data_IF_463320006898
#
_entry.id   IF_463320006898
#
_cell.length_a   1.000
_cell.length_b   1.000
_cell.length_c   1.000
_cell.angle_alpha   90.00
_cell.angle_beta   90.00
_cell.angle_gamma   90.00
#
_symmetry.space_group_name_H-M   'P 1'
#
loop_
_entity.id
_entity.type
_entity.pdbx_description
1 polymer ?
#
# COMPACT_ATOMS: atom_id res chain seq x y z
N UNK A 1 -35.90 21.59 25.73
CA UNK A 1 -34.63 20.90 26.22
C UNK A 1 -35.09 19.63 27.05
N UNK A 2 -34.87 18.39 26.02
CA UNK A 2 -35.25 17.30 26.87
C UNK A 2 -33.78 16.66 26.98
N UNK A 3 -33.52 16.58 28.59
CA UNK A 3 -32.69 15.89 29.05
C UNK A 3 -32.60 13.96 28.72
N UNK A 4 -32.19 13.62 27.29
CA UNK A 4 -31.93 12.19 27.28
C UNK A 4 -31.15 11.53 28.74
N UNK A 5 -31.51 11.24 29.67
CA UNK A 5 -30.52 10.63 30.78
C UNK A 5 -29.99 9.30 30.40
N UNK A 6 -28.83 9.27 30.74
CA UNK A 6 -28.14 8.01 30.66
C UNK A 6 -28.10 7.36 31.79
N UNK A 7 -29.50 6.39 31.49
CA UNK A 7 -29.91 5.56 32.57
C UNK A 7 -29.53 4.00 31.70
N UNK A 8 -28.80 3.13 32.07
CA UNK A 8 -28.16 1.60 32.00
C UNK A 8 -29.53 0.84 31.31
N UNK A 9 -29.38 0.88 30.25
CA UNK A 9 -30.49 0.00 29.63
C UNK A 9 -29.40 -0.73 28.16
N UNK A 10 -29.07 -1.81 28.31
CA UNK A 10 -29.02 -2.95 27.27
C UNK A 10 -28.10 -2.69 26.26
N UNK A 11 -27.32 -3.41 25.06
CA UNK A 11 -26.68 -3.09 24.48
C UNK A 11 -27.32 -3.16 22.94
N UNK A 12 -28.79 -2.84 23.25
CA UNK A 12 -30.14 -2.33 22.28
C UNK A 12 -29.84 -0.96 21.30
N UNK A 13 -29.47 -0.44 23.35
CA UNK A 13 -29.39 1.59 22.95
C UNK A 13 -28.70 1.76 22.21
N UNK A 14 -26.82 1.68 22.38
CA UNK A 14 -25.95 2.20 21.30
C UNK A 14 -26.29 2.25 20.05
N UNK A 15 -27.09 1.24 19.29
CA UNK A 15 -26.81 1.50 17.48
C UNK A 15 -28.37 2.29 17.51
N UNK A 16 -29.38 2.54 18.27
CA UNK A 16 -30.30 3.78 17.51
C UNK A 16 -30.29 4.98 18.25
N UNK A 17 -29.00 4.99 19.17
CA UNK A 17 -28.43 6.27 19.87
C UNK A 17 -28.07 7.12 18.28
N UNK A 18 -27.36 6.63 17.81
CA UNK A 18 -26.75 7.39 16.39
C UNK A 18 -27.93 7.72 15.28
N UNK A 19 -28.60 7.39 15.20
CA UNK A 19 -29.95 7.01 14.42
C UNK A 19 -30.80 8.60 14.67
N UNK A 20 -31.37 8.43 16.33
CA UNK A 20 -31.84 9.38 16.91
C UNK A 20 -31.39 10.85 16.77
N UNK A 21 -30.00 10.75 16.75
CA UNK A 21 -29.36 12.07 17.07
C UNK A 21 -29.67 12.71 15.20
N UNK A 22 -29.31 11.69 14.78
CA UNK A 22 -29.18 12.26 13.10
C UNK A 22 -30.92 12.83 12.62
N UNK A 23 -31.72 12.17 13.05
CA UNK A 23 -33.07 12.30 13.07
C UNK A 23 -33.29 13.86 13.70
N UNK A 24 -33.21 14.26 15.29
CA UNK A 24 -33.09 15.26 15.95
C UNK A 24 -31.73 16.31 15.34
N UNK A 25 -30.65 15.85 14.77
CA UNK A 25 -30.61 17.35 14.01
C UNK A 25 -30.76 17.68 12.75
N UNK A 26 -31.51 16.70 12.16
CA UNK A 26 -32.57 17.17 11.01
C UNK A 26 -33.39 18.06 11.54
N UNK A 27 -33.99 17.71 12.33
CA UNK A 27 -35.43 18.77 12.96
C UNK A 27 -35.23 20.13 13.39
N UNK A 28 -33.66 19.86 13.82
CA UNK A 28 -33.01 21.21 14.29
C UNK A 28 -32.71 22.01 13.29
N UNK A 29 -32.38 21.22 11.74
CA UNK A 29 -31.77 22.01 10.94
C UNK A 29 -33.01 22.93 9.59
N UNK A 30 -33.86 21.92 10.09
CA UNK A 30 -35.54 22.24 9.39
C UNK A 30 -36.07 23.79 10.07
N UNK A 31 -36.37 23.64 11.44
CA UNK A 31 -37.28 24.14 12.26
C UNK A 31 -36.29 24.98 13.55
N UNK A 32 -35.10 25.07 13.32
CA UNK A 32 -34.54 25.76 14.15
C UNK A 32 -33.17 26.70 13.35
N UNK A 33 -32.38 27.43 14.41
CA UNK A 33 -31.32 28.65 13.88
C UNK A 33 -30.14 27.37 13.51
N UNK A 34 -29.27 28.17 12.63
CA UNK A 34 -27.93 27.66 12.45
C UNK A 34 -27.45 27.51 13.44
N UNK A 35 -27.16 28.18 14.42
CA UNK A 35 -26.55 28.52 15.53
C UNK A 35 -26.65 27.50 16.67
N UNK A 36 -28.58 26.74 17.18
CA UNK A 36 -28.61 25.93 17.51
C UNK A 36 -28.34 24.32 16.31
N UNK A 37 -28.05 24.17 15.46
CA UNK A 37 -27.30 23.30 14.95
C UNK A 37 -26.32 23.00 14.82
N UNK A 38 -25.48 24.14 14.92
CA UNK A 38 -23.86 23.86 15.46
C UNK A 38 -23.72 23.66 16.18
N UNK A 39 -24.15 24.00 17.44
CA UNK A 39 -24.29 23.80 18.96
C UNK A 39 -24.78 22.31 19.30
N UNK A 40 -25.74 21.66 18.57
CA UNK A 40 -25.81 20.53 18.70
C UNK A 40 -25.03 19.35 18.05
N UNK A 41 -24.35 19.77 16.67
CA UNK A 41 -23.26 18.87 16.71
C UNK A 41 -22.06 18.82 16.82
N UNK A 42 -21.77 20.21 17.47
CA UNK A 42 -20.05 20.40 17.94
C UNK A 42 -20.50 19.33 19.78
N UNK A 43 -21.75 19.12 20.46
CA UNK A 43 -21.93 18.68 21.35
C UNK A 43 -22.20 16.70 21.42
N UNK A 44 -22.15 16.67 19.99
CA UNK A 44 -22.12 15.45 19.27
C UNK A 44 -20.89 14.77 19.24
N UNK A 45 -20.10 16.11 18.82
CA UNK A 45 -18.96 15.78 17.76
C UNK A 45 -18.26 14.15 18.28
N UNK A 46 -18.48 13.50 19.07
CA UNK A 46 -18.02 11.91 19.35
C UNK A 46 -18.65 11.15 18.64
N UNK A 47 -19.68 11.02 17.98
CA UNK A 47 -19.47 10.42 16.41
C UNK A 47 -19.26 11.04 14.83
N UNK A 48 -18.48 10.66 14.36
CA UNK A 48 -17.84 10.71 13.51
C UNK A 48 -18.71 11.35 12.36
N UNK A 49 -20.15 11.20 11.80
CA UNK A 49 -21.33 11.85 11.56
C UNK A 49 -20.82 13.32 11.73
N UNK A 50 -21.45 13.87 12.92
CA UNK A 50 -21.08 15.27 13.32
C UNK A 50 -20.23 15.73 13.13
N UNK A 51 -18.94 15.11 13.42
CA UNK A 51 -17.67 15.23 13.32
C UNK A 51 -16.92 15.75 11.78
N UNK A 52 -17.81 15.13 11.15
CA UNK A 52 -17.64 15.35 9.48
C UNK A 52 -18.33 16.65 8.87
N UNK A 53 -19.96 16.60 9.70
CA UNK A 53 -20.39 17.86 9.28
C UNK A 53 -19.46 19.39 9.87
N UNK A 54 -18.66 19.01 11.17
CA UNK A 54 -18.21 20.34 11.57
C UNK A 54 -17.29 20.60 10.98
N UNK A 55 -16.47 19.99 10.22
CA UNK A 55 -14.97 20.07 9.17
C UNK A 55 -15.84 20.34 8.01
N UNK A 56 -16.62 20.02 7.41
CA UNK A 56 -17.32 20.70 6.47
C UNK A 56 -17.80 21.96 6.58
N UNK A 57 -18.30 22.47 7.68
CA UNK A 57 -19.00 23.92 7.77
C UNK A 57 -17.10 25.01 8.05
N UNK A 58 -16.61 24.16 9.01
CA UNK A 58 -14.71 24.82 9.28
C UNK A 58 -14.18 24.99 7.69
N UNK A 59 -14.71 23.53 6.81
CA UNK A 59 -14.00 24.12 5.31
C UNK A 59 -14.63 25.31 4.48
N UNK A 60 -16.15 25.21 4.59
CA UNK A 60 -16.64 26.72 4.07
C UNK A 60 -16.15 27.99 4.53
N UNK A 61 -15.86 28.14 5.93
CA UNK A 61 -15.40 29.12 6.96
C UNK A 61 -14.04 29.18 6.22
N UNK A 62 -13.22 28.18 5.48
CA UNK A 62 -11.43 28.41 5.18
C UNK A 62 -10.95 28.38 6.75
N UNK A 63 -11.46 27.70 7.87
CA UNK A 63 -10.70 27.72 8.75
C UNK A 63 -10.09 26.20 9.43
N UNK A 64 -8.79 26.16 8.52
CA UNK A 64 -8.57 24.69 8.46
C UNK A 64 -7.65 24.51 9.52
N UNK A 65 -7.50 25.52 10.63
CA UNK A 65 -6.86 24.77 11.95
C UNK A 65 -7.87 23.77 12.21
N UNK A 66 -9.15 24.59 12.43
CA UNK A 66 -10.41 24.00 13.00
C UNK A 66 -10.88 22.78 12.18
N UNK A 67 -10.33 22.56 11.08
CA UNK A 67 -10.59 20.88 10.13
C UNK A 67 -9.01 20.30 11.35
N UNK A 68 -7.82 20.84 11.29
CA UNK A 68 -6.62 20.33 11.74
C UNK A 68 -7.50 19.48 13.01
N UNK A 69 -7.78 20.76 13.92
CA UNK A 69 -8.17 20.09 15.47
C UNK A 69 -9.32 19.39 15.12
N UNK A 70 -10.21 19.21 14.68
CA UNK A 70 -11.62 18.34 14.49
C UNK A 70 -10.31 16.59 14.03
N UNK A 71 -10.28 16.81 12.94
CA UNK A 71 -9.12 15.25 12.39
C UNK A 71 -8.79 14.72 13.62
N UNK A 72 -7.70 15.39 13.99
CA UNK A 72 -6.66 15.12 15.16
C UNK A 72 -7.70 14.14 16.40
N UNK A 73 -8.78 15.04 16.45
CA UNK A 73 -9.83 14.64 17.44
C UNK A 73 -10.20 12.98 17.08
N UNK A 74 -10.95 13.28 15.71
CA UNK A 74 -11.13 11.85 15.22
C UNK A 74 -10.16 10.99 15.32
N UNK A 75 -9.21 11.01 14.45
CA UNK A 75 -7.98 10.33 15.12
C UNK A 75 -7.85 9.57 16.30
N UNK A 76 -7.61 9.68 18.00
CA UNK A 76 -7.66 9.63 18.58
C UNK A 76 -9.40 8.79 19.36
N UNK A 77 -10.15 9.07 18.71
CA UNK A 77 -11.95 8.48 19.25
C UNK A 77 -12.06 7.59 18.38
N UNK A 78 -11.09 6.93 17.32
CA UNK A 78 -11.53 6.01 16.18
C UNK A 78 -10.43 5.00 16.60
N UNK A 79 -8.96 5.52 17.32
CA UNK A 79 -8.44 4.25 17.32
C UNK A 79 -8.07 3.22 17.24
N UNK A 80 -9.53 2.76 17.81
CA UNK A 80 -10.17 1.53 18.33
C UNK A 80 -10.52 1.03 16.78
N UNK A 81 -10.95 1.75 15.81
CA UNK A 81 -11.73 1.63 14.53
C UNK A 81 -10.97 1.31 13.59
N UNK A 82 -10.16 0.80 13.00
CA UNK A 82 -8.88 1.05 11.97
C UNK A 82 -9.39 1.44 10.61
N UNK A 83 -10.27 1.77 9.79
CA UNK A 83 -10.67 2.01 8.82
C UNK A 83 -11.38 3.50 8.86
N UNK A 84 -11.28 3.90 10.03
CA UNK A 84 -12.09 5.07 9.94
C UNK A 84 -10.28 6.52 10.41
N UNK A 85 -9.35 6.23 11.11
CA UNK A 85 -7.94 6.47 11.03
C UNK A 85 -7.54 7.26 9.57
N UNK A 86 -7.49 6.64 8.88
CA UNK A 86 -6.78 7.09 7.33
C UNK A 86 -7.56 8.14 6.48
N UNK A 87 -9.26 8.36 6.84
CA UNK A 87 -9.92 8.87 6.65
C UNK A 87 -9.65 10.50 7.48
N UNK A 88 -9.50 10.53 8.76
CA UNK A 88 -8.99 11.82 9.69
C UNK A 88 -7.57 12.27 8.94
N UNK A 89 -6.67 11.08 8.79
CA UNK A 89 -5.33 11.62 8.35
C UNK A 89 -5.09 12.63 7.06
N UNK A 90 -6.20 12.27 6.27
CA UNK A 90 -6.19 12.33 4.75
C UNK A 90 -6.87 13.98 4.63
N UNK A 91 -8.13 14.60 5.65
CA UNK A 91 -8.52 15.34 5.79
C UNK A 91 -7.75 16.36 6.49
N UNK A 92 -6.31 16.06 7.12
CA UNK A 92 -5.93 16.88 8.28
C UNK A 92 -4.76 16.81 7.59
N UNK A 93 -4.13 16.19 6.25
CA UNK A 93 -2.77 16.39 4.80
C UNK A 93 -3.53 17.77 4.30
N UNK A 94 -4.53 17.47 3.79
CA UNK A 94 -5.65 18.14 2.85
C UNK A 94 -5.57 19.72 3.62
N UNK A 95 -5.77 19.98 5.23
CA UNK A 95 -5.42 20.81 5.44
C UNK A 95 -4.22 22.02 5.75
N UNK A 96 -3.12 20.93 5.89
CA UNK A 96 -1.74 21.53 6.31
C UNK A 96 -1.23 21.88 4.54
N UNK A 97 -1.93 21.32 3.75
CA UNK A 97 -1.79 22.01 1.93
C UNK A 97 -2.36 23.20 1.91
N UNK A 98 -3.45 23.19 2.38
CA UNK A 98 -3.89 25.08 2.65
C UNK A 98 -3.45 25.78 3.21
N UNK A 99 -2.58 25.42 4.40
CA UNK A 99 -2.06 25.85 5.58
C UNK A 99 -0.83 26.56 5.16
N UNK A 100 -0.33 25.81 3.93
CA UNK A 100 1.31 25.40 3.97
C UNK A 100 2.05 25.35 4.45
N UNK A 101 1.64 23.95 5.80
CA UNK A 101 2.39 23.56 6.81
C UNK A 101 2.89 22.24 6.28
N UNK A 102 4.26 22.43 5.62
CA UNK A 102 5.13 21.90 4.92
C UNK A 102 5.80 20.49 5.58
N UNK A 103 5.86 20.95 6.83
CA UNK A 103 6.96 20.40 7.58
C UNK A 103 5.56 19.13 8.62
N UNK A 104 4.68 19.19 8.92
CA UNK A 104 3.62 18.88 9.22
C UNK A 104 2.98 17.76 8.12
N UNK A 105 2.85 18.28 6.76
CA UNK A 105 2.43 17.44 5.83
C UNK A 105 3.86 16.44 5.58
N UNK A 106 4.63 16.72 5.43
CA UNK A 106 6.16 15.92 5.30
C UNK A 106 5.96 14.47 6.25
N UNK A 107 5.76 15.13 7.55
CA UNK A 107 5.43 13.88 8.84
C UNK A 107 4.30 13.27 8.27
N UNK A 108 3.43 13.64 8.69
CA UNK A 108 2.03 12.82 8.14
C UNK A 108 2.12 11.91 6.41
N UNK A 109 2.72 12.71 5.59
CA UNK A 109 2.73 11.68 4.64
C UNK A 109 3.95 11.05 4.37
N UNK A 110 4.76 10.73 5.13
CA UNK A 110 5.66 9.65 5.59
C UNK A 110 4.78 8.83 6.48
N UNK A 111 4.25 9.22 7.69
CA UNK A 111 3.53 7.95 8.59
C UNK A 111 2.41 7.25 6.83
N UNK A 112 1.56 7.88 6.75
CA UNK A 112 1.05 7.21 5.81
C UNK A 112 1.94 6.16 4.98
N UNK A 113 2.72 7.13 3.73
CA UNK A 113 3.76 6.00 3.52
C UNK A 113 3.88 4.42 4.31
N UNK A 114 4.46 4.59 5.41
CA UNK A 114 5.08 3.53 6.32
C UNK A 114 3.77 2.69 6.91
N UNK A 115 2.46 3.30 6.92
CA UNK A 115 1.26 2.29 6.94
C UNK A 115 0.90 2.01 5.59
N UNK A 116 1.45 2.11 4.43
CA UNK A 116 1.07 1.41 3.15
C UNK A 116 0.39 2.40 1.98
N UNK A 117 0.28 3.68 1.91
CA UNK A 117 0.00 4.25 1.25
C UNK A 117 1.07 5.08 0.43
N UNK A 118 1.15 4.31 -0.72
CA UNK A 118 2.26 4.15 -1.51
C UNK A 118 2.21 5.88 -2.05
N UNK A 119 0.87 6.34 -2.76
CA UNK A 119 0.44 7.11 -2.74
C UNK A 119 1.11 8.44 -2.51
N UNK A 120 1.41 8.46 -1.41
CA UNK A 120 2.02 9.54 -0.45
C UNK A 120 3.12 9.73 -0.74
N UNK A 121 4.20 9.19 -1.78
CA UNK A 121 5.51 8.70 -2.05
C UNK A 121 6.07 10.30 -2.72
N UNK A 122 4.94 10.65 -3.95
CA UNK A 122 5.61 11.51 -4.36
C UNK A 122 5.62 12.47 -4.14
N UNK A 123 4.38 13.04 -3.44
CA UNK A 123 3.99 14.17 -2.29
C UNK A 123 5.24 14.23 -1.45
N UNK A 124 5.63 13.60 -0.65
CA UNK A 124 6.78 13.26 0.49
C UNK A 124 7.78 13.96 0.08
N UNK A 125 8.30 13.15 -1.47
CA UNK A 125 9.43 13.70 -2.63
C UNK A 125 9.33 15.38 -3.22
N UNK A 126 8.34 16.05 -3.05
CA UNK A 126 7.94 16.90 -3.61
C UNK A 126 7.98 17.93 -2.70
N UNK A 127 8.06 17.83 -1.18
CA UNK A 127 8.21 18.01 -0.07
C UNK A 127 9.77 18.56 0.35
N UNK A 128 10.62 17.62 -0.49
CA UNK A 128 11.93 17.95 0.13
C UNK A 128 12.63 18.63 -0.55
N UNK A 129 12.94 19.33 0.39
CA UNK A 129 13.96 20.72 -0.07
C UNK A 129 15.31 20.10 -0.27
N UNK A 130 15.68 19.24 0.18
CA UNK A 130 17.16 18.48 0.30
C UNK A 130 17.86 17.43 -0.43
N UNK A 131 18.89 16.95 -0.15
CA UNK A 131 18.98 16.27 -2.03
C UNK A 131 18.26 15.10 -1.86
N UNK A 132 17.67 14.66 -3.08
CA UNK A 132 16.86 13.72 -3.33
C UNK A 132 17.34 12.59 -3.36
N UNK A 133 19.04 12.02 -3.39
CA UNK A 133 19.74 11.24 -3.46
C UNK A 133 19.50 10.48 -1.28
N UNK A 134 20.32 11.34 -0.80
CA UNK A 134 19.58 11.64 0.89
C UNK A 134 18.56 11.22 1.51
N UNK A 135 17.70 12.13 0.70
CA UNK A 135 16.58 11.58 1.04
C UNK A 135 15.60 9.98 0.67
N UNK A 136 16.13 9.73 -0.45
CA UNK A 136 15.66 8.21 -1.03
C UNK A 136 16.66 6.87 0.06
N UNK A 137 17.65 7.57 -0.04
CA UNK A 137 18.31 6.63 1.01
C UNK A 137 18.06 6.30 2.11
N UNK A 138 17.79 7.53 3.00
CA UNK A 138 17.33 7.22 3.94
C UNK A 138 15.78 6.53 4.27
N UNK A 139 14.52 7.09 3.23
CA UNK A 139 13.33 6.70 3.52
C UNK A 139 13.80 4.92 3.15
N UNK A 140 14.17 4.21 1.80
CA UNK A 140 15.06 3.28 2.00
C UNK A 140 15.85 2.23 3.16
N UNK A 141 16.45 2.90 3.50
CA UNK A 141 16.61 2.19 4.71
C UNK A 141 16.01 2.57 5.83
N UNK A 142 15.34 3.08 6.23
CA UNK A 142 13.85 2.89 7.18
C UNK A 142 12.84 1.86 7.14
N UNK A 143 12.39 1.83 5.37
CA UNK A 143 11.31 0.97 4.84
C UNK A 143 12.06 -0.99 5.49
N UNK A 144 13.53 -0.60 4.57
CA UNK A 144 14.30 -2.13 4.80
C UNK A 144 14.56 -2.58 5.95
N UNK A 145 14.36 -1.84 6.83
CA UNK A 145 14.70 -2.26 8.07
C UNK A 145 13.18 -2.59 9.23
N UNK A 146 12.03 -2.23 8.51
CA UNK A 146 11.02 -2.31 9.19
C UNK A 146 10.25 -3.74 8.83
N UNK A 147 9.94 -4.64 9.71
CA UNK A 147 9.38 -5.81 9.87
C UNK A 147 7.81 -6.01 9.33
N UNK A 148 7.20 -5.20 9.34
CA UNK A 148 6.13 -5.23 8.84
C UNK A 148 5.73 -5.36 7.70
N UNK A 149 4.60 -6.08 6.99
CA UNK A 149 4.67 -6.58 5.59
C UNK A 149 4.14 -5.29 4.78
N UNK A 150 3.47 -4.29 5.51
CA UNK A 150 3.11 -3.03 4.84
C UNK A 150 4.69 -2.24 4.18
N UNK A 151 5.60 -2.15 5.52
CA UNK A 151 6.34 -1.58 4.85
C UNK A 151 7.72 -2.24 3.79
N UNK A 152 7.22 -3.69 4.44
CA UNK A 152 7.93 -4.32 2.83
C UNK A 152 7.67 -4.25 2.03
N UNK A 153 6.18 -4.27 1.71
CA UNK A 153 5.60 -4.10 0.36
C UNK A 153 5.62 -2.18 -0.25
N UNK A 154 6.31 -1.48 0.70
CA UNK A 154 6.44 0.02 0.47
C UNK A 154 8.34 -0.32 -0.40
N UNK A 155 9.24 -1.26 0.81
CA UNK A 155 10.20 -0.70 0.05
C UNK A 155 10.34 -1.13 -1.18
N UNK A 156 9.58 -2.54 -1.75
CA UNK A 156 9.76 -3.28 -3.38
C UNK A 156 8.60 -1.83 -3.85
N UNK A 157 7.92 -1.12 -3.93
CA UNK A 157 7.18 -0.11 -4.62
C UNK A 157 8.48 0.79 -4.25
N UNK A 158 8.82 1.31 -3.40
CA UNK A 158 10.25 2.39 -3.57
C UNK A 158 11.25 2.23 -4.72
N UNK A 159 11.74 1.35 -4.32
CA UNK A 159 12.87 0.32 -5.36
C UNK A 159 12.59 0.61 -6.49
N UNK A 160 11.44 -0.35 -7.34
CA UNK A 160 10.52 -0.04 -8.37
C UNK A 160 10.46 1.15 -9.06
N UNK A 161 9.72 1.87 -8.16
CA UNK A 161 9.73 3.29 -8.99
C UNK A 161 10.98 4.35 -9.23
N UNK A 162 12.11 4.24 -8.66
CA UNK A 162 13.18 4.94 -8.19
C UNK A 162 14.10 3.98 -9.45
N UNK A 163 13.31 2.68 -9.84
CA UNK A 163 14.58 1.75 -10.88
C UNK A 163 15.96 1.32 -10.13
N UNK A 164 15.87 1.39 -8.83
CA UNK A 164 17.39 0.58 -8.07
C UNK A 164 17.69 -0.57 -8.41
N UNK A 165 18.28 -0.49 -9.41
CA UNK A 165 18.65 -2.12 -10.13
C UNK A 165 19.83 -2.56 -8.81
N UNK A 166 20.14 -2.37 -8.46
CA UNK A 166 21.11 -2.48 -6.98
C UNK A 166 20.21 -3.48 -5.67
N UNK A 167 19.50 -2.73 -5.40
CA UNK A 167 18.12 -2.51 -4.57
C UNK A 167 16.92 -4.15 -5.09
N UNK A 168 16.76 -4.00 -6.26
CA UNK A 168 16.04 -4.84 -7.18
C UNK A 168 16.69 -6.06 -6.72
N UNK A 169 18.13 -6.26 -7.81
CA UNK A 169 19.12 -7.77 -7.92
C UNK A 169 18.62 -7.76 -6.28
N UNK A 170 19.49 -7.45 -5.88
CA UNK A 170 19.54 -8.02 -4.02
C UNK A 170 18.44 -8.58 -3.28
N UNK A 171 17.13 -7.99 -3.69
CA UNK A 171 15.81 -8.23 -3.42
C UNK A 171 15.43 -9.60 -3.88
N UNK A 172 15.37 -9.69 -5.49
CA UNK A 172 15.11 -10.69 -5.84
C UNK A 172 16.20 -12.36 -5.58
N UNK A 173 17.78 -11.66 -5.35
CA UNK A 173 18.23 -13.13 -4.83
C UNK A 173 17.80 -13.94 -3.68
N UNK A 174 17.33 -12.95 -2.76
CA UNK A 174 16.42 -13.93 -1.82
C UNK A 174 14.98 -14.42 -2.26
N UNK A 175 14.23 -13.50 -3.06
CA UNK A 175 13.07 -13.62 -3.63
C UNK A 175 13.25 -14.55 -5.06
N UNK A 176 13.81 -15.48 -5.31
CA UNK A 176 13.74 -15.39 -6.90
C UNK A 176 12.84 -16.02 -7.64
N UNK A 177 11.42 -16.67 -7.25
CA UNK A 177 10.27 -16.26 -7.99
C UNK A 177 9.79 -14.61 -8.77
N UNK A 178 10.22 -13.85 -8.12
CA UNK A 178 10.31 -12.50 -8.90
C UNK A 178 10.99 -12.63 -10.40
N UNK A 179 12.18 -13.13 -10.00
CA UNK A 179 13.32 -12.75 -11.66
C UNK A 179 12.85 -12.88 -12.85
N UNK A 180 11.25 -13.34 -12.88
CA UNK A 180 10.90 -13.02 -14.48
C UNK A 180 10.09 -11.91 -14.66
N UNK A 181 9.62 -10.77 -13.13
CA UNK A 181 9.06 -9.59 -12.99
C UNK A 181 10.36 -8.31 -13.72
N UNK A 182 11.50 -8.70 -12.95
CA UNK A 182 12.61 -7.67 -13.26
C UNK A 182 13.95 -7.79 -13.87
N UNK A 183 13.79 -9.28 -14.33
CA UNK A 183 15.07 -9.56 -15.27
C UNK A 183 15.27 -8.86 -16.59
N UNK A 184 14.19 -8.13 -17.60
CA UNK A 184 14.40 -7.34 -18.52
C UNK A 184 14.93 -5.80 -18.07
N UNK A 185 14.73 -5.80 -16.67
CA UNK A 185 15.14 -4.08 -15.96
C UNK A 185 16.93 -4.24 -15.76
N UNK A 186 16.84 -5.57 -15.39
CA UNK A 186 18.45 -6.02 -14.66
C UNK A 186 19.43 -6.48 -15.73
N UNK A 187 19.11 -7.06 -16.98
CA UNK A 187 19.84 -7.61 -18.16
C UNK A 187 20.75 -7.14 -18.76
N UNK A 188 20.80 -5.97 -19.03
CA UNK A 188 22.44 -4.59 -19.27
C UNK A 188 23.06 -4.82 -18.17
N UNK A 189 22.96 -4.39 -16.95
CA UNK A 189 23.93 -4.38 -16.04
C UNK A 189 24.29 -5.59 -14.98
N UNK A 190 23.10 -6.39 -15.17
CA UNK A 190 23.28 -7.70 -14.40
C UNK A 190 23.31 -8.89 -14.99
N UNK A 191 23.41 -9.11 -16.36
CA UNK A 191 23.23 -10.29 -17.55
C UNK A 191 24.02 -11.20 -16.64
N UNK A 192 24.97 -11.87 -16.07
CA UNK A 192 25.43 -12.98 -15.55
C UNK A 192 24.88 -13.41 -14.01
N UNK A 193 24.34 -12.40 -13.14
CA UNK A 193 23.41 -12.89 -12.16
C UNK A 193 21.95 -12.91 -12.55
N UNK A 194 21.80 -12.33 -13.14
CA UNK A 194 20.31 -12.94 -13.70
C UNK A 194 20.12 -14.04 -14.54
N UNK A 195 21.44 -14.24 -15.27
CA UNK A 195 21.17 -15.64 -16.03
C UNK A 195 21.48 -16.79 -15.01
N UNK A 196 22.28 -16.56 -13.69
CA UNK A 196 22.48 -17.60 -12.90
C UNK A 196 21.10 -17.86 -12.44
N UNK A 197 20.50 -16.71 -11.85
CA UNK A 197 19.17 -16.85 -11.14
C UNK A 197 18.25 -17.27 -11.52
N UNK A 198 17.89 -16.99 -12.63
CA UNK A 198 17.00 -17.13 -13.88
C UNK A 198 17.30 -18.74 -14.20
N UNK A 199 17.67 -19.36 -14.75
CA UNK A 199 18.07 -20.55 -14.64
C UNK A 199 18.26 -21.23 -12.80
N UNK A 200 18.39 -21.26 -11.97
CA UNK A 200 18.48 -21.07 -10.75
C UNK A 200 16.78 -21.43 -10.50
N UNK A 201 16.10 -20.92 -10.60
CA UNK A 201 14.31 -20.87 -10.66
C UNK A 201 13.89 -21.57 -11.48
N UNK A 202 14.20 -21.92 -12.58
CA UNK A 202 13.48 -22.85 -13.64
C UNK A 202 13.85 -24.14 -12.95
N UNK A 203 15.10 -24.04 -12.66
CA UNK A 203 15.79 -25.78 -12.01
C UNK A 203 14.73 -26.15 -11.05
N UNK A 204 14.40 -25.05 -9.76
CA UNK A 204 13.67 -25.51 -8.95
C UNK A 204 12.47 -25.40 -9.24
N UNK A 205 11.51 -24.95 -9.72
CA UNK A 205 10.43 -24.95 -10.40
C UNK A 205 9.63 -26.39 -11.00
N UNK A 206 10.72 -27.24 -12.38
CA UNK A 206 11.20 -27.97 -12.65
C UNK A 206 10.73 -29.06 -11.55
N UNK A 207 11.80 -28.68 -10.69
CA UNK A 207 12.02 -30.37 -9.59
C UNK A 207 10.23 -30.07 -8.51
N UNK A 208 9.97 -29.46 -8.25
CA UNK A 208 8.82 -29.34 -7.12
C UNK A 208 7.46 -29.68 -8.38
N UNK A 209 7.72 -29.74 -9.58
CA UNK A 209 6.80 -29.46 -10.77
C UNK A 209 6.37 -30.99 -10.92
N UNK A 210 4.59 -31.48 -10.51
CA UNK A 210 4.23 -32.68 -10.77
C UNK A 210 2.70 -33.33 -11.80
N UNK A 211 2.94 -32.04 -11.92
CA UNK A 211 1.33 -32.07 -13.15
C UNK A 211 1.99 -31.47 -14.57
N UNK A 212 0.86 -31.60 -15.32
CA UNK A 212 1.11 -31.19 -17.13
C UNK A 212 0.53 -29.68 -17.06
N UNK A 213 0.22 -29.10 -16.32
CA UNK A 213 0.11 -27.72 -16.20
C UNK A 213 1.51 -27.17 -15.62
N UNK A 214 1.78 -27.68 -14.56
CA UNK A 214 3.04 -26.68 -13.83
C UNK A 214 4.11 -27.25 -14.56
N UNK A 215 4.27 -28.18 -15.41
CA UNK A 215 5.07 -28.41 -16.52
C UNK A 215 5.23 -27.23 -17.84
N UNK A 216 3.94 -26.83 -18.34
CA UNK A 216 3.87 -25.89 -18.94
C UNK A 216 3.97 -24.40 -18.59
N UNK A 217 3.77 -24.02 -17.07
CA UNK A 217 4.32 -22.74 -16.33
C UNK A 217 5.64 -22.68 -16.69
N UNK A 218 6.75 -24.05 -16.24
CA UNK A 218 8.00 -24.12 -16.58
C UNK A 218 8.37 -23.66 -17.91
N UNK A 219 8.01 -23.94 -19.05
CA UNK A 219 7.94 -24.11 -20.47
C UNK A 219 8.33 -22.29 -20.79
N UNK A 220 6.74 -21.97 -19.58
CA UNK A 220 6.72 -20.53 -20.25
C UNK A 220 7.86 -19.62 -19.09
N UNK A 221 8.48 -20.14 -18.00
CA UNK A 221 9.50 -19.35 -18.07
C UNK A 221 10.34 -19.61 -18.87
N UNK A 222 11.06 -20.55 -19.18
CA UNK A 222 12.20 -20.99 -20.45
C UNK A 222 12.04 -20.13 -21.61
N UNK A 223 10.68 -19.92 -21.80
CA UNK A 223 10.53 -18.97 -23.22
C UNK A 223 10.84 -17.48 -23.09
N UNK A 224 10.88 -17.07 -21.62
CA UNK A 224 10.75 -15.74 -21.30
C UNK A 224 12.62 -15.47 -21.04
N UNK A 225 12.76 -16.66 -20.22
CA UNK A 225 14.86 -16.54 -19.83
C UNK A 225 15.58 -16.79 -21.58
N UNK A 226 14.88 -17.24 -22.10
CA UNK A 226 15.78 -17.18 -23.68
C UNK A 226 15.58 -15.71 -24.28
N UNK A 227 14.23 -15.25 -24.33
CA UNK A 227 14.81 -13.61 -24.36
C UNK A 227 15.37 -12.85 -23.61
N UNK A 228 16.06 -13.11 -22.48
CA UNK A 228 16.71 -12.63 -21.48
C UNK A 228 18.13 -12.44 -21.79
N UNK A 229 18.52 -14.28 -21.61
CA UNK A 229 19.70 -14.92 -21.38
C UNK A 229 20.44 -15.16 -22.68
N UNK A 230 19.31 -15.37 -23.50
CA UNK A 230 19.66 -15.69 -25.23
C UNK A 230 19.35 -17.23 -25.53
N UNK A 231 19.61 -17.78 -26.83
CA UNK A 231 18.96 -18.75 -27.25
C UNK A 231 20.20 -19.92 -26.56
N UNK A 232 21.53 -19.68 -26.50
CA UNK A 232 22.41 -20.88 -26.38
C UNK A 232 21.76 -21.26 -25.32
N UNK A 233 21.81 -20.39 -24.39
CA UNK A 233 21.63 -20.79 -22.61
C UNK A 233 20.70 -21.64 -22.68
N UNK A 234 19.33 -20.96 -23.06
CA UNK A 234 17.86 -21.62 -22.87
C UNK A 234 18.05 -23.17 -23.32
N UNK A 235 19.03 -22.75 -24.88
CA UNK A 235 18.73 -24.30 -24.60
C UNK A 235 19.84 -25.53 -24.60
N UNK A 236 20.93 -25.28 -23.48
CA UNK A 236 21.14 -25.75 -22.85
C UNK A 236 20.94 -26.05 -21.60
N UNK A 237 19.66 -25.68 -20.87
CA UNK A 237 19.11 -25.71 -19.85
C UNK A 237 17.70 -26.66 -20.34
N UNK A 238 17.41 -26.72 -21.55
CA UNK A 238 16.13 -27.37 -22.02
C UNK A 238 17.05 -29.37 -21.49
N UNK A 239 17.72 -28.86 -22.46
CA UNK A 239 18.99 -30.58 -23.03
C UNK A 239 18.77 -30.99 -21.34
N UNK A 240 19.51 -29.90 -20.27
CA UNK A 240 19.76 -30.55 -19.16
C UNK A 240 18.53 -30.52 -18.48
N UNK A 241 17.23 -30.43 -18.69
CA UNK A 241 16.30 -30.73 -18.20
C UNK A 241 15.85 -32.17 -19.22
N UNK A 242 15.46 -32.29 -19.77
CA UNK A 242 15.53 -33.17 -20.57
C UNK A 242 16.17 -34.92 -19.93
N UNK A 243 17.38 -34.60 -19.94
CA UNK A 243 18.05 -35.60 -19.72
C UNK A 243 17.87 -35.85 -17.78
N UNK A 244 17.38 -34.90 -16.98
CA UNK A 244 17.28 -35.08 -15.56
C UNK A 244 15.76 -35.26 -15.26
N UNK A 245 15.02 -35.37 -16.11
CA UNK A 245 13.77 -35.51 -16.27
C UNK A 245 13.57 -36.55 -17.31
N UNK A 246 13.96 -37.63 -17.74
CA UNK A 246 13.67 -38.16 -18.45
C UNK A 246 12.83 -39.34 -18.16
N UNK A 247 13.11 -39.53 -17.34
CA UNK A 247 11.35 -40.81 -16.85
C UNK A 247 10.31 -39.97 -16.51
N UNK A 248 9.89 -38.77 -16.49
CA UNK A 248 8.39 -38.14 -16.49
C UNK A 248 8.23 -38.24 -17.85
N UNK A 249 7.73 -38.79 -19.02
CA UNK A 249 7.30 -38.26 -20.69
C UNK A 249 6.45 -37.27 -20.82
N UNK A 250 5.86 -36.70 -19.85
CA UNK A 250 4.83 -36.06 -20.08
C UNK A 250 5.38 -34.48 -20.08
N UNK A 251 6.75 -34.42 -19.18
CA UNK A 251 7.29 -33.05 -19.09
C UNK A 251 8.32 -33.04 -20.28
N UNK A 252 9.03 -33.79 -20.27
CA UNK A 252 9.86 -34.28 -21.88
C UNK A 252 9.02 -33.57 -22.93
N UNK A 253 7.85 -34.21 -23.50
CA UNK A 253 6.84 -33.57 -24.18
C UNK A 253 6.17 -32.20 -24.67
N UNK A 254 6.10 -31.43 -22.87
CA UNK A 254 6.28 -30.08 -22.93
C UNK A 254 7.86 -29.42 -23.52
N UNK A 255 9.00 -30.22 -23.14
CA UNK A 255 10.02 -29.61 -23.35
C UNK A 255 10.19 -29.55 -24.93
N UNK A 256 9.61 -30.58 -25.41
CA UNK A 256 10.00 -30.59 -26.91
C UNK A 256 9.15 -29.73 -27.73
N UNK A 257 8.64 -28.71 -27.13
CA UNK A 257 7.31 -27.63 -27.94
C UNK A 257 8.61 -26.27 -27.98
N UNK A 258 9.62 -26.46 -27.26
CA UNK A 258 10.69 -25.15 -26.79
C UNK A 258 11.52 -25.05 -27.84
N UNK A 259 11.84 -26.31 -28.48
CA UNK A 259 12.52 -26.05 -29.80
C UNK A 259 12.60 -25.33 -31.04
#
# INVERSE_FOLDING_TARGET
MVYLNKSDTDGFSTYYAGTLLQILHRLIVLYGTDAEALHFEEENSEHASFRELLIERAKKENNFEKVIALAMEGEKQDDFHAGRTPKWKEIRYEAYKKLSLKAEQARLAKEMLFDGHFEYYQELKDLNTGDEKEFYDELKAKLKKDTRWQAKNMYVNLIEQEEDTDEIMAYISENPQYIARYADLLKDSYADEVDKLYSKHIRAVAQSSSKRSAYQDVCSLIRRYKNIAGQDNAAQLVDELRVLYKRRPAFVDELSKLD
#
